data_IF_402476897913
#
_entry.id   IF_402476897913
#
_cell.length_a   1.000
_cell.length_b   1.000
_cell.length_c   1.000
_cell.angle_alpha   90.00
_cell.angle_beta   90.00
_cell.angle_gamma   90.00
#
_symmetry.space_group_name_H-M   'P 1'
#
loop_
_entity.id
_entity.type
_entity.pdbx_description
1 polymer ?
#
# COMPACT_ATOMS: atom_id res chain seq x y z
N UNK A 1 -0.09 20.88 -20.97
CA UNK A 1 0.80 19.80 -20.92
C UNK A 1 1.35 19.50 -19.07
N UNK A 2 0.16 18.84 -18.48
CA UNK A 2 0.80 18.66 -16.86
C UNK A 2 1.61 17.12 -17.04
N UNK A 3 3.27 17.59 -16.90
CA UNK A 3 3.87 16.43 -16.72
C UNK A 3 3.19 15.29 -15.88
N UNK A 4 3.03 13.86 -16.44
CA UNK A 4 2.57 13.11 -15.79
C UNK A 4 4.00 12.60 -14.70
N UNK A 5 3.79 12.61 -13.92
CA UNK A 5 5.13 13.00 -12.28
C UNK A 5 5.43 11.77 -12.16
N UNK A 6 5.69 10.05 -12.39
CA UNK A 6 5.89 9.21 -11.91
C UNK A 6 5.31 8.26 -13.35
N UNK A 7 6.98 7.57 -13.47
CA UNK A 7 7.20 6.23 -14.66
C UNK A 7 6.05 4.89 -13.40
N UNK A 8 5.93 3.65 -14.15
CA UNK A 8 5.57 2.52 -13.39
C UNK A 8 6.92 2.06 -12.55
N UNK A 9 8.25 2.20 -12.73
CA UNK A 9 9.20 1.56 -12.02
C UNK A 9 9.45 2.73 -10.60
N UNK A 10 8.76 3.78 -10.73
CA UNK A 10 8.88 4.66 -9.37
C UNK A 10 7.92 4.51 -8.64
N UNK A 11 6.64 4.27 -8.86
CA UNK A 11 5.59 3.87 -8.12
C UNK A 11 5.77 2.42 -7.68
N UNK A 12 6.40 1.52 -8.53
CA UNK A 12 7.04 -0.13 -7.80
C UNK A 12 8.24 -0.16 -6.73
N UNK A 13 9.00 1.31 -7.37
CA UNK A 13 10.00 1.52 -6.15
C UNK A 13 9.78 1.98 -5.02
N UNK A 14 8.50 3.04 -5.25
CA UNK A 14 8.20 3.39 -3.83
C UNK A 14 7.38 2.46 -3.06
N UNK A 15 6.25 1.60 -3.52
CA UNK A 15 5.71 0.35 -2.87
C UNK A 15 6.94 -0.32 -1.90
N UNK A 16 7.99 -0.51 -2.72
CA UNK A 16 9.05 -1.27 -2.38
C UNK A 16 9.77 -0.50 -0.93
N UNK A 17 9.91 0.95 -1.15
CA UNK A 17 10.35 1.64 0.10
C UNK A 17 9.43 1.30 0.97
N UNK A 18 8.24 1.69 0.75
CA UNK A 18 7.55 1.36 2.19
C UNK A 18 7.43 0.57 2.95
N UNK A 19 7.70 -0.78 2.17
CA UNK A 19 7.88 -2.33 2.88
C UNK A 19 9.16 -2.28 3.25
N UNK A 20 10.67 -2.12 3.03
CA UNK A 20 11.74 -1.67 3.51
C UNK A 20 11.67 -1.20 4.95
N UNK A 21 10.87 0.40 4.60
CA UNK A 21 10.72 0.76 5.96
C UNK A 21 10.14 0.24 7.23
N UNK A 22 9.05 -1.14 6.47
CA UNK A 22 8.13 -1.46 7.74
C UNK A 22 8.81 -2.44 7.78
N UNK A 23 9.85 -3.47 7.68
CA UNK A 23 10.86 -4.24 7.67
C UNK A 23 12.16 -3.78 9.05
N UNK A 24 12.21 -2.76 8.75
CA UNK A 24 13.04 -1.67 9.57
C UNK A 24 12.52 -1.37 10.75
N UNK A 25 11.45 -0.83 10.74
CA UNK A 25 10.76 -0.01 12.07
C UNK A 25 10.05 -1.72 13.21
N UNK A 26 9.37 -2.45 12.03
CA UNK A 26 9.50 -3.96 13.08
C UNK A 26 10.58 -4.35 13.58
N UNK A 27 11.78 -4.50 13.19
CA UNK A 27 13.02 -5.01 14.13
C UNK A 27 12.92 -4.03 15.23
N UNK A 28 12.90 -2.89 15.07
CA UNK A 28 12.94 -1.57 15.93
C UNK A 28 12.50 -2.26 17.43
N UNK A 29 11.10 -1.75 17.11
CA UNK A 29 10.02 -2.31 17.74
C UNK A 29 9.77 -3.73 18.40
N UNK A 30 10.27 -4.41 17.63
CA UNK A 30 10.41 -5.55 18.40
C UNK A 30 11.72 -5.79 19.42
N UNK A 31 12.66 -5.27 19.19
CA UNK A 31 13.68 -4.97 19.72
C UNK A 31 13.39 -4.85 20.68
N UNK A 32 12.94 -2.69 21.02
CA UNK A 32 12.69 -2.25 22.03
C UNK A 32 11.64 -2.93 23.18
N UNK A 33 10.94 -3.64 22.12
CA UNK A 33 9.97 -4.31 23.31
C UNK A 33 10.42 -5.73 24.24
N UNK A 34 11.50 -6.33 23.84
CA UNK A 34 12.01 -7.56 23.84
C UNK A 34 13.29 -6.72 25.20
N UNK A 35 13.82 -5.75 24.94
CA UNK A 35 14.97 -4.46 25.74
C UNK A 35 13.87 -4.12 27.19
N UNK A 36 12.64 -3.84 26.90
CA UNK A 36 11.84 -3.04 28.21
C UNK A 36 10.82 -4.27 28.73
N UNK A 37 11.10 -5.39 28.34
CA UNK A 37 10.76 -6.36 28.85
C UNK A 37 11.59 -6.72 29.79
N UNK A 38 13.06 -6.77 29.72
CA UNK A 38 14.23 -7.65 29.72
C UNK A 38 14.17 -6.32 31.28
N UNK A 39 14.71 -5.15 31.05
CA UNK A 39 14.69 -4.35 31.86
C UNK A 39 13.58 -2.72 31.65
N UNK A 40 12.71 -2.74 32.35
CA UNK A 40 12.40 -1.81 32.21
C UNK A 40 12.40 -0.38 32.49
N UNK A 41 13.60 -0.01 33.14
CA UNK A 41 14.36 1.14 33.33
C UNK A 41 14.59 1.84 32.07
N UNK A 42 15.12 0.92 30.89
CA UNK A 42 14.92 1.55 29.44
C UNK A 42 14.58 2.20 29.52
N UNK A 43 13.48 2.94 29.60
CA UNK A 43 12.48 3.50 29.16
C UNK A 43 11.66 4.24 30.49
N UNK A 44 12.99 4.69 31.44
CA UNK A 44 12.30 5.41 32.59
C UNK A 44 12.75 6.80 32.10
N UNK A 45 11.65 7.58 32.52
CA UNK A 45 10.57 8.83 31.95
C UNK A 45 9.78 9.02 30.71
N UNK A 46 9.98 7.69 30.02
CA UNK A 46 9.14 7.53 28.68
C UNK A 46 7.71 6.80 28.89
N UNK A 47 7.10 7.21 29.72
CA UNK A 47 5.73 6.71 30.46
C UNK A 47 5.25 6.00 28.94
N UNK A 48 4.99 7.41 28.31
CA UNK A 48 3.68 6.70 27.02
C UNK A 48 4.43 5.77 26.11
N UNK A 49 5.88 5.45 26.14
CA UNK A 49 6.32 4.54 25.46
C UNK A 49 6.09 3.63 25.87
N UNK A 50 6.37 3.20 26.92
CA UNK A 50 5.79 1.90 28.07
C UNK A 50 4.56 1.25 28.02
N UNK A 51 3.48 2.29 28.04
CA UNK A 51 1.73 1.92 27.65
C UNK A 51 1.70 1.54 26.48
N UNK A 52 2.26 2.31 25.73
CA UNK A 52 2.28 2.22 23.85
C UNK A 52 2.74 1.42 23.30
N UNK A 53 3.96 1.14 23.66
CA UNK A 53 4.49 -0.15 22.98
C UNK A 53 3.87 -1.43 22.28
N UNK A 54 3.07 -1.76 23.25
CA UNK A 54 2.63 -3.39 23.00
C UNK A 54 1.37 -3.21 21.82
N UNK A 55 1.00 -2.12 21.59
CA UNK A 55 -0.34 -1.74 21.00
C UNK A 55 0.39 -0.66 19.96
N UNK A 56 1.33 -0.74 19.74
CA UNK A 56 2.47 -0.03 18.60
C UNK A 56 2.90 -1.13 17.96
N UNK A 57 3.57 -2.35 18.51
CA UNK A 57 4.12 -3.49 17.89
C UNK A 57 2.59 -4.30 17.10
N UNK A 58 1.57 -4.44 17.82
CA UNK A 58 0.04 -5.04 17.41
C UNK A 58 -0.36 -4.56 15.64
N UNK A 59 -0.14 -3.08 15.96
CA UNK A 59 -0.77 -1.82 14.84
C UNK A 59 0.52 -1.86 13.77
N UNK A 60 1.55 -1.93 14.11
CA UNK A 60 2.38 -1.69 12.76
C UNK A 60 2.01 -2.27 11.36
N UNK A 61 1.88 -3.82 11.40
CA UNK A 61 1.56 -4.07 10.26
C UNK A 61 0.38 -3.38 9.44
N UNK A 62 -0.87 -3.31 10.12
CA UNK A 62 -1.65 -2.58 9.78
C UNK A 62 -1.36 -1.16 9.21
N UNK A 63 -0.69 -0.50 10.09
CA UNK A 63 0.10 1.42 9.63
C UNK A 63 0.83 1.10 8.40
N UNK A 64 1.50 -0.34 8.30
CA UNK A 64 1.77 0.04 6.76
C UNK A 64 1.28 -0.92 5.56
N UNK A 65 0.50 -1.27 5.72
CA UNK A 65 -0.41 -2.12 4.42
C UNK A 65 -1.36 -0.98 4.12
N UNK A 66 -1.71 0.01 5.59
CA UNK A 66 -2.83 1.43 4.22
C UNK A 66 -1.41 2.44 3.69
N UNK A 67 -0.29 2.42 4.15
CA UNK A 67 0.66 3.33 3.54
C UNK A 67 0.84 2.98 2.38
N UNK A 68 1.41 1.06 1.99
CA UNK A 68 1.13 0.48 0.95
C UNK A 68 0.25 0.91 -0.18
N UNK A 69 -1.11 0.71 0.26
CA UNK A 69 -2.01 0.63 -0.67
C UNK A 69 -2.33 1.71 -0.95
N UNK A 70 -1.84 3.38 -0.40
CA UNK A 70 -2.16 4.59 -1.12
C UNK A 70 -1.00 5.04 -1.75
N UNK A 71 0.06 4.10 -1.92
CA UNK A 71 0.86 4.07 -2.83
C UNK A 71 0.35 3.60 -4.18
N UNK A 72 -0.05 2.30 -4.00
CA UNK A 72 -0.21 1.76 -5.16
C UNK A 72 -1.58 2.85 -5.60
N UNK A 73 -3.00 3.31 -4.89
CA UNK A 73 -3.77 4.00 -5.51
C UNK A 73 -3.46 5.14 -5.79
N UNK A 74 -2.53 5.68 -5.64
CA UNK A 74 -1.90 7.02 -6.03
C UNK A 74 -1.27 6.29 -7.81
N UNK A 75 -0.66 5.42 -7.77
CA UNK A 75 -0.35 4.51 -8.99
C UNK A 75 -1.31 4.32 -10.00
N UNK A 76 -2.24 3.55 -9.45
CA UNK A 76 -3.72 3.64 -10.25
C UNK A 76 -4.23 4.87 -10.52
N UNK A 77 -4.43 5.88 -9.97
CA UNK A 77 -5.18 7.25 -9.82
C UNK A 77 -4.29 7.87 -11.14
N UNK A 78 -3.07 7.75 -11.60
CA UNK A 78 -2.26 8.26 -12.42
C UNK A 78 -2.20 7.78 -13.67
N UNK A 79 -2.58 6.05 -13.54
CA UNK A 79 -2.70 5.27 -14.61
C UNK A 79 -4.00 6.10 -15.44
N UNK A 80 -5.69 5.68 -14.24
CA UNK A 80 -6.34 5.91 -15.06
C UNK A 80 -6.22 7.65 -15.73
N UNK A 81 -6.08 8.73 -14.99
CA UNK A 81 -6.21 9.81 -15.79
C UNK A 81 -4.78 9.80 -17.29
N UNK A 82 -3.85 9.17 -17.12
CA UNK A 82 -3.01 8.78 -18.40
C UNK A 82 -3.92 8.19 -19.49
N UNK A 83 -5.17 7.43 -19.17
CA UNK A 83 -5.33 6.50 -20.09
C UNK A 83 -6.53 6.73 -20.69
N UNK A 84 -7.56 7.51 -19.76
CA UNK A 84 -8.44 8.31 -20.24
C UNK A 84 -8.27 9.91 -20.60
N UNK A 85 -6.84 10.33 -20.96
CA UNK A 85 -6.85 11.38 -20.95
C UNK A 85 -6.86 12.54 -20.45
N UNK A 86 -7.62 12.36 -19.25
CA UNK A 86 -8.34 13.63 -18.28
C UNK A 86 -7.50 14.19 -16.89
N UNK A 87 -6.50 14.83 -16.56
CA UNK A 87 -6.07 14.90 -15.54
C UNK A 87 -7.05 15.25 -14.21
N UNK A 88 -7.93 15.81 -14.55
CA UNK A 88 -9.15 16.02 -13.52
C UNK A 88 -10.02 14.53 -13.13
N UNK A 89 -9.99 13.54 -13.79
CA UNK A 89 -10.77 12.41 -13.96
C UNK A 89 -10.95 12.05 -12.00
N UNK A 90 -12.24 11.93 -11.73
CA UNK A 90 -12.32 11.04 -10.07
C UNK A 90 -12.75 9.67 -10.11
N UNK A 91 -11.96 8.94 -10.13
CA UNK A 91 -12.93 8.07 -9.81
C UNK A 91 -12.42 6.83 -8.48
N UNK A 92 -13.57 6.09 -8.07
CA UNK A 92 -12.85 5.37 -6.65
C UNK A 92 -11.93 4.73 -6.70
N UNK A 93 -11.21 4.04 -5.98
CA UNK A 93 -10.03 2.99 -5.71
C UNK A 93 -10.78 1.65 -6.38
N UNK A 94 -12.23 1.14 -5.84
CA UNK A 94 -13.09 -0.03 -6.51
C UNK A 94 -12.92 0.01 -7.68
N UNK A 95 -13.79 1.06 -8.70
CA UNK A 95 -13.95 1.20 -9.86
C UNK A 95 -12.71 1.23 -10.45
N UNK A 96 -11.55 2.01 -10.18
CA UNK A 96 -10.27 1.86 -11.24
C UNK A 96 -9.56 0.19 -10.67
N UNK A 97 -9.43 -0.29 -9.79
CA UNK A 97 -9.33 -1.53 -9.87
C UNK A 97 -10.32 -2.16 -10.93
N UNK A 98 -11.24 -2.46 -10.78
CA UNK A 98 -12.78 -2.92 -12.17
C UNK A 98 -12.09 -2.55 -13.73
N UNK A 99 -11.96 -1.68 -13.57
CA UNK A 99 -11.97 -0.99 -14.94
C UNK A 99 -10.37 -0.76 -15.70
N UNK A 100 -9.56 -0.47 -15.31
CA UNK A 100 -8.14 -1.02 -15.89
C UNK A 100 -7.56 -2.49 -15.26
N UNK A 101 -7.87 -3.21 -14.67
CA UNK A 101 -7.98 -5.07 -14.73
C UNK A 101 -8.81 -5.67 -15.67
N UNK A 102 -10.07 -4.98 -16.36
CA UNK A 102 -10.55 -5.53 -17.36
C UNK A 102 -10.03 -4.87 -18.32
N UNK A 103 -9.34 -4.30 -19.08
CA UNK A 103 -8.32 -3.76 -20.08
C UNK A 103 -8.23 -4.64 -20.96
N UNK A 104 -7.93 -4.80 -22.01
CA UNK A 104 -8.19 -5.62 -22.89
C UNK A 104 -6.02 -5.86 -22.81
N UNK A 105 -5.79 -4.90 -22.73
CA UNK A 105 -4.09 -4.87 -22.70
C UNK A 105 -3.28 -5.04 -22.04
N UNK A 106 -4.25 -5.02 -20.27
CA UNK A 106 -3.67 -5.37 -18.94
C UNK A 106 -4.16 -7.11 -18.61
N UNK A 107 -5.14 -7.34 -18.61
CA UNK A 107 -5.71 -8.66 -18.64
C UNK A 107 -5.60 -9.43 -17.28
N UNK A 108 -6.12 -8.37 -16.02
CA UNK A 108 -5.09 -8.46 -15.00
C UNK A 108 -6.56 -9.67 -14.67
N UNK A 109 -5.42 -10.95 -13.73
CA UNK A 109 -6.10 -11.98 -13.52
C UNK A 109 -7.59 -11.53 -12.20
N UNK A 110 -8.50 -12.15 -12.37
CA UNK A 110 -9.71 -12.45 -11.44
C UNK A 110 -9.18 -12.70 -10.34
N UNK A 111 -8.37 -13.76 -9.77
CA UNK A 111 -7.96 -14.06 -8.55
C UNK A 111 -7.01 -12.80 -7.74
N UNK A 112 -6.02 -12.05 -8.90
CA UNK A 112 -5.49 -11.05 -8.35
C UNK A 112 -6.07 -9.88 -7.81
N UNK A 113 -7.41 -9.92 -9.07
CA UNK A 113 -8.25 -8.58 -8.63
C UNK A 113 -9.11 -8.92 -7.32
N UNK A 114 -9.59 -9.96 -7.37
CA UNK A 114 -10.30 -10.00 -6.17
C UNK A 114 -9.16 -9.82 -4.71
N UNK A 115 -7.78 -10.17 -4.90
CA UNK A 115 -7.30 -10.08 -3.57
C UNK A 115 -6.75 -8.87 -3.59
N UNK A 116 -6.51 -8.31 -4.66
CA UNK A 116 -6.63 -6.21 -4.35
C UNK A 116 -7.78 -6.10 -4.03
N UNK A 117 -8.88 -6.17 -4.25
CA UNK A 117 -10.70 -5.85 -3.39
C UNK A 117 -10.17 -6.19 -2.08
N UNK A 118 -9.61 -7.36 -1.77
CA UNK A 118 -9.21 -7.56 -0.24
C UNK A 118 -8.50 -6.29 0.44
N UNK A 119 -7.31 -6.64 -0.41
CA UNK A 119 -6.46 -5.04 0.37
C UNK A 119 -7.25 -4.02 0.76
N UNK A 120 -7.79 -3.55 -0.43
CA UNK A 120 -8.98 -2.42 -0.23
C UNK A 120 -9.79 -2.13 1.01
N UNK A 121 -10.36 -3.91 1.11
CA UNK A 121 -10.94 -3.89 2.62
C UNK A 121 -10.44 -3.61 3.46
N UNK A 122 -9.22 -4.16 3.64
CA UNK A 122 -8.13 -4.32 4.83
C UNK A 122 -8.09 -2.90 5.40
N UNK A 123 -7.38 -2.25 3.80
CA UNK A 123 -7.01 -0.29 4.35
C UNK A 123 -8.21 0.36 4.75
N UNK A 124 -9.58 0.40 4.37
CA UNK A 124 -10.78 0.63 4.64
C UNK A 124 -11.37 0.34 6.37
N UNK A 125 -11.29 -0.93 6.58
CA UNK A 125 -11.42 -1.26 7.83
C UNK A 125 -10.25 -0.73 8.93
N UNK A 126 -9.17 -0.54 8.69
CA UNK A 126 -8.27 0.28 9.56
C UNK A 126 -8.27 1.42 9.31
N UNK A 127 -8.77 2.10 8.21
CA UNK A 127 -9.09 3.50 8.00
C UNK A 127 -10.05 4.42 8.92
N UNK A 128 -10.80 3.62 8.77
CA UNK A 128 -12.42 4.05 9.12
C UNK A 128 -13.17 3.16 10.20
N UNK A 129 -12.45 2.06 11.16
CA UNK A 129 -13.38 1.09 11.85
C UNK A 129 -14.70 0.58 11.31
N UNK A 130 -14.36 -0.01 10.25
CA UNK A 130 -15.68 -0.46 9.96
C UNK A 130 -16.14 -1.77 10.44
N UNK A 131 -17.01 -1.98 10.70
CA UNK A 131 -17.79 -3.45 11.04
C UNK A 131 -17.31 -4.59 10.95
N UNK A 132 -17.29 -4.57 9.72
CA UNK A 132 -16.73 -5.83 8.89
C UNK A 132 -15.51 -6.57 9.33
N UNK A 133 -14.65 -7.01 10.10
CA UNK A 133 -12.94 -7.26 9.80
C UNK A 133 -13.14 -7.99 8.52
N UNK A 134 -12.28 -7.80 7.46
CA UNK A 134 -11.97 -8.10 6.34
C UNK A 134 -11.01 -9.50 6.18
N UNK A 135 -10.66 -10.23 7.28
CA UNK A 135 -9.92 -11.37 7.93
C UNK A 135 -8.04 -10.44 7.94
N UNK A 136 -7.24 -10.90 8.61
CA UNK A 136 -5.52 -10.58 8.39
C UNK A 136 -5.09 -10.45 7.23
N UNK A 137 -4.35 -10.03 6.65
CA UNK A 137 -3.23 -10.47 5.72
C UNK A 137 -2.15 -9.78 5.82
N UNK A 138 -0.89 -10.64 5.56
CA UNK A 138 0.44 -10.69 5.87
C UNK A 138 0.68 -9.51 5.01
N UNK A 139 1.39 -8.20 5.32
CA UNK A 139 1.85 -7.21 4.12
C UNK A 139 2.69 -7.93 3.13
N UNK A 140 3.50 -8.80 3.78
CA UNK A 140 4.36 -9.43 2.48
C UNK A 140 3.07 -10.03 1.47
N UNK A 141 2.26 -10.69 1.42
CA UNK A 141 1.07 -11.26 0.44
C UNK A 141 0.70 -9.71 0.23
N UNK A 142 0.35 -8.54 1.17
CA UNK A 142 -0.37 -7.01 0.43
C UNK A 142 0.63 -6.93 -0.73
N UNK A 143 2.05 -6.77 -0.99
CA UNK A 143 2.81 -6.41 -1.00
C UNK A 143 2.95 -7.00 -2.88
N UNK A 144 2.94 -8.24 -2.85
CA UNK A 144 2.67 -8.95 -3.85
C UNK A 144 1.88 -8.99 -4.32
N UNK A 145 0.29 -8.97 -4.17
CA UNK A 145 -0.39 -8.70 -4.87
C UNK A 145 -0.28 -7.43 -5.51
N UNK A 146 -0.22 -6.46 -5.11
CA UNK A 146 -0.62 -5.02 -5.29
C UNK A 146 0.74 -4.87 -6.42
N UNK A 147 1.73 -5.21 -6.83
CA UNK A 147 3.06 -5.33 -7.06
C UNK A 147 2.52 -6.53 -8.48
N UNK A 148 1.96 -7.59 -8.42
CA UNK A 148 1.40 -8.89 -9.62
C UNK A 148 0.76 -7.95 -10.26
N UNK A 149 -0.20 -7.14 -9.59
CA UNK A 149 -1.60 -5.95 -10.48
C UNK A 149 -0.48 -4.98 -10.90
N UNK A 150 -0.03 -4.26 -10.38
CA UNK A 150 1.38 -3.14 -11.65
C UNK A 150 1.61 -3.94 -12.55
N UNK A 151 2.49 -5.24 -12.33
CA UNK A 151 3.09 -5.60 -13.87
C UNK A 151 2.49 -5.98 -15.07
N UNK A 152 1.12 -5.69 -14.83
CA UNK A 152 0.09 -5.80 -15.91
C UNK A 152 0.49 -4.34 -16.63
N UNK A 153 0.83 -3.54 -15.88
CA UNK A 153 0.85 -1.95 -16.61
C UNK A 153 2.28 -2.14 -17.88
N UNK A 154 1.61 -0.74 -18.84
CA UNK A 154 3.19 -1.10 -19.73
C UNK A 154 3.68 -0.22 -19.10
N UNK A 155 5.04 -0.68 -19.80
CA UNK A 155 6.24 -0.37 -19.25
C UNK A 155 5.85 1.21 -19.86
N UNK A 156 5.82 1.76 -21.24
CA UNK A 156 5.76 2.82 -21.65
C UNK A 156 4.67 3.92 -20.97
N UNK A 157 3.90 3.54 -19.59
CA UNK A 157 2.90 4.38 -19.14
C UNK A 157 4.49 5.43 -18.21
N UNK A 158 4.22 6.29 -18.77
CA UNK A 158 4.87 7.98 -18.35
C UNK A 158 5.98 8.29 -19.48
N UNK A 159 5.80 7.55 -20.67
CA UNK A 159 6.14 7.61 -21.78
C UNK A 159 5.24 8.47 -22.90
N UNK A 160 5.33 9.56 -22.99
CA UNK A 160 4.63 10.86 -23.87
C UNK A 160 5.49 10.07 -25.31
N UNK A 161 4.65 9.62 -25.93
CA UNK A 161 5.70 9.72 -27.75
C UNK A 161 5.07 10.70 -28.22
N UNK A 162 6.47 11.87 -27.92
CA UNK A 162 6.51 13.01 -28.96
C UNK A 162 6.10 12.85 -30.09
N UNK A 163 4.86 12.43 -30.61
CA UNK A 163 4.42 13.40 -31.87
C UNK A 163 3.61 14.24 -32.04
#
# INVERSE_FOLDING_TARGET
>A
MKEMPYLLSEWRAHIQEVWGEFKAARLAVSRLKEQVHADATIVSGEHEVRERLSSADANLESTYIVRIFAAFEAALRSYDRFHFNDPDRETSAATMIDQLGALKQLRVRDDIRVGVHRVRRIRNFWAHDSDMDPDPMLIDRVRGLLQTYLDKFPKSWGWTALD
#
